data_IF_646117939042
#
_entry.id   IF_646117939042
#
_cell.length_a   1.000
_cell.length_b   1.000
_cell.length_c   1.000
_cell.angle_alpha   90.00
_cell.angle_beta   90.00
_cell.angle_gamma   90.00
#
_symmetry.space_group_name_H-M   'P 1'
#
loop_
_entity.id
_entity.type
_entity.pdbx_description
1 polymer ?
#
# COMPACT_ATOMS: atom_id res chain seq x y z
N UNK A 1 -15.36 -56.83 3.43
CA UNK A 1 -13.95 -56.46 3.05
C UNK A 1 -13.93 -55.39 2.27
N UNK A 2 -14.19 -54.34 1.99
CA UNK A 2 -13.94 -53.50 0.95
C UNK A 2 -12.88 -52.50 1.38
N UNK A 3 -11.66 -52.81 0.76
CA UNK A 3 -10.81 -51.58 0.83
C UNK A 3 -10.95 -50.54 -0.56
N UNK A 4 -11.28 -49.55 0.65
CA UNK A 4 -11.69 -48.03 -0.31
C UNK A 4 -10.13 -47.57 -0.73
N UNK A 5 -9.30 -47.71 -1.50
CA UNK A 5 -8.18 -47.12 -1.78
C UNK A 5 -7.98 -45.78 -1.55
N UNK A 6 -7.58 -44.96 -0.57
CA UNK A 6 -7.41 -43.59 -0.90
C UNK A 6 -5.81 -43.01 -1.77
N UNK A 7 -6.73 -42.12 -2.91
CA UNK A 7 -5.98 -41.57 -3.39
C UNK A 7 -5.43 -40.33 -3.14
N UNK A 8 -4.42 -40.54 -2.55
CA UNK A 8 -3.68 -39.39 -2.38
C UNK A 8 -3.39 -38.40 -3.56
N UNK A 9 -4.16 -37.62 -4.07
CA UNK A 9 -4.22 -36.23 -4.50
C UNK A 9 -2.78 -35.12 -4.36
N UNK A 10 -1.89 -35.68 -4.89
CA UNK A 10 -0.65 -35.03 -4.55
C UNK A 10 -1.06 -33.83 -4.62
N UNK A 11 -0.61 -32.84 -3.88
CA UNK A 11 -0.83 -31.63 -4.08
C UNK A 11 0.50 -30.92 -4.76
N UNK A 12 0.38 -30.80 -5.92
CA UNK A 12 1.16 -30.04 -7.31
C UNK A 12 1.17 -28.63 -6.67
N UNK A 13 1.58 -28.50 -5.37
CA UNK A 13 1.93 -26.89 -5.35
C UNK A 13 2.94 -26.26 -6.51
N UNK A 14 2.38 -25.55 -7.37
CA UNK A 14 3.07 -25.26 -8.97
C UNK A 14 4.53 -24.77 -8.29
N UNK A 15 5.05 -25.55 -9.15
CA UNK A 15 6.66 -25.46 -9.11
C UNK A 15 7.04 -23.53 -9.45
N UNK A 16 6.19 -22.61 -9.93
CA UNK A 16 5.74 -21.43 -9.91
C UNK A 16 6.70 -20.68 -8.33
N UNK A 17 6.17 -21.57 -7.22
CA UNK A 17 6.38 -20.60 -6.25
C UNK A 17 8.00 -20.69 -5.54
N UNK A 18 8.41 -22.31 -6.07
CA UNK A 18 9.86 -21.91 -5.84
C UNK A 18 10.68 -21.44 -6.71
N UNK A 19 10.25 -21.42 -8.07
CA UNK A 19 11.16 -20.15 -8.79
C UNK A 19 11.00 -18.89 -8.73
N UNK A 20 10.15 -18.55 -8.29
CA UNK A 20 10.26 -17.25 -7.91
C UNK A 20 11.30 -16.58 -6.72
N UNK A 21 11.62 -17.63 -5.82
CA UNK A 21 12.21 -17.01 -4.69
C UNK A 21 13.90 -17.15 -5.62
N UNK A 22 14.37 -17.44 -6.50
CA UNK A 22 15.17 -17.40 -6.92
C UNK A 22 15.76 -16.53 -8.02
N UNK A 23 14.51 -15.64 -8.18
CA UNK A 23 14.82 -14.61 -9.08
C UNK A 23 14.69 -13.02 -8.45
N UNK A 24 14.18 -13.23 -6.83
CA UNK A 24 14.83 -11.52 -6.52
C UNK A 24 15.90 -11.28 -6.44
N UNK A 25 16.24 -10.15 -7.46
CA UNK A 25 17.71 -9.71 -7.41
C UNK A 25 18.13 -9.33 -6.05
N UNK A 26 19.21 -10.11 -5.50
CA UNK A 26 20.02 -9.58 -4.32
C UNK A 26 19.82 -8.04 -3.89
N UNK A 27 19.11 -7.67 -2.91
CA UNK A 27 18.75 -6.24 -2.69
C UNK A 27 19.54 -5.26 -3.57
N UNK A 28 18.77 -4.49 -3.56
CA UNK A 28 19.60 -2.87 -4.78
C UNK A 28 19.87 -2.23 -3.37
N UNK A 29 21.48 -2.69 -2.98
CA UNK A 29 22.03 -1.81 -2.23
C UNK A 29 21.90 -0.12 -2.48
N UNK A 30 20.95 0.26 -1.42
CA UNK A 30 20.84 1.75 -1.52
C UNK A 30 22.44 2.37 -1.90
N UNK A 31 22.66 2.49 -3.18
CA UNK A 31 24.05 3.35 -3.40
C UNK A 31 24.03 4.98 -3.19
N UNK A 32 25.24 5.34 -2.39
CA UNK A 32 25.34 6.90 -2.19
C UNK A 32 24.71 7.47 -3.57
N UNK A 33 23.79 8.39 -3.50
CA UNK A 33 24.05 8.87 -5.00
C UNK A 33 24.83 9.62 -5.55
N UNK A 34 25.02 9.14 -6.87
CA UNK A 34 26.43 9.31 -7.40
C UNK A 34 26.23 11.04 -8.08
N UNK A 35 25.16 11.74 -7.81
CA UNK A 35 25.20 12.64 -8.23
C UNK A 35 24.84 13.98 -6.56
N UNK A 36 25.61 13.16 -5.64
CA UNK A 36 24.73 14.43 -4.46
C UNK A 36 24.85 15.70 -4.55
N UNK A 37 25.74 16.08 -5.72
CA UNK A 37 26.42 17.83 -5.96
C UNK A 37 25.02 18.70 -6.71
N UNK A 38 23.93 17.72 -7.18
CA UNK A 38 23.11 17.81 -7.78
C UNK A 38 21.50 18.67 -6.85
N UNK A 39 21.97 18.29 -5.82
CA UNK A 39 20.93 18.24 -4.72
C UNK A 39 21.23 19.55 -4.00
N UNK A 40 19.81 20.59 -3.30
CA UNK A 40 20.18 21.41 -2.48
C UNK A 40 20.65 20.94 -1.27
N UNK A 41 20.99 21.73 0.16
CA UNK A 41 20.99 21.41 1.16
C UNK A 41 19.59 20.34 1.83
N UNK A 42 18.23 20.86 1.13
CA UNK A 42 17.44 20.58 2.30
C UNK A 42 16.71 19.02 1.66
N UNK A 43 17.44 19.31 0.07
CA UNK A 43 17.10 17.60 -0.40
C UNK A 43 18.09 16.61 0.78
N UNK A 44 19.47 16.54 0.42
CA UNK A 44 20.08 16.30 0.98
C UNK A 44 20.17 16.14 2.57
N UNK A 45 19.69 16.59 3.03
CA UNK A 45 19.07 16.40 4.48
C UNK A 45 17.67 15.39 4.61
N UNK A 46 16.85 15.33 3.44
CA UNK A 46 16.07 15.16 3.44
C UNK A 46 16.20 13.54 2.73
N UNK A 47 16.97 13.29 1.93
CA UNK A 47 17.53 11.87 1.86
C UNK A 47 18.51 11.66 2.36
N UNK A 48 19.27 11.82 3.42
CA UNK A 48 19.95 11.23 4.74
C UNK A 48 19.19 10.95 5.70
N UNK A 49 17.74 11.55 5.70
CA UNK A 49 16.95 10.65 6.71
C UNK A 49 15.94 9.81 6.28
N UNK A 50 15.47 9.67 4.90
CA UNK A 50 14.68 8.47 4.40
C UNK A 50 15.86 7.49 4.29
N UNK A 51 16.84 7.59 3.76
CA UNK A 51 17.74 6.49 3.63
C UNK A 51 17.99 5.30 4.57
N UNK A 52 17.99 5.82 5.66
CA UNK A 52 18.02 4.03 6.99
C UNK A 52 16.65 4.20 6.58
N UNK A 53 15.29 4.35 6.66
CA UNK A 53 13.94 4.01 6.27
C UNK A 53 13.98 3.03 5.11
N UNK A 54 14.18 3.18 4.77
CA UNK A 54 14.19 2.44 2.98
C UNK A 54 15.05 1.18 2.83
N UNK A 55 16.37 1.61 3.35
CA UNK A 55 17.24 0.44 3.91
C UNK A 55 16.40 -0.90 4.87
N UNK A 56 15.74 -0.36 5.88
CA UNK A 56 15.57 -1.05 6.85
C UNK A 56 14.26 -1.73 5.95
N UNK A 57 13.49 -0.90 5.66
CA UNK A 57 12.10 -1.66 4.44
C UNK A 57 12.66 -2.79 3.55
N UNK A 58 13.97 -2.45 3.37
CA UNK A 58 14.45 -3.66 2.33
C UNK A 58 14.88 -4.76 3.36
N UNK A 59 15.65 -4.67 3.94
CA UNK A 59 15.96 -5.87 4.65
C UNK A 59 14.89 -6.61 5.42
N UNK A 60 13.33 -5.97 5.82
CA UNK A 60 12.43 -6.63 6.43
C UNK A 60 12.18 -7.45 4.86
N UNK A 61 11.64 -6.90 3.42
CA UNK A 61 11.12 -7.54 2.60
C UNK A 61 12.37 -8.97 2.47
N UNK A 62 13.95 -8.68 2.46
CA UNK A 62 14.57 -9.94 2.18
C UNK A 62 14.50 -10.99 3.34
N UNK A 63 14.03 -10.38 4.33
CA UNK A 63 13.81 -11.55 5.71
C UNK A 63 12.07 -11.94 5.37
N UNK A 64 11.55 -11.49 5.02
CA UNK A 64 10.22 -12.24 4.94
C UNK A 64 10.08 -12.99 3.54
N UNK A 65 11.01 -12.76 2.54
CA UNK A 65 10.51 -13.45 1.25
C UNK A 65 11.65 -15.17 1.53
N UNK A 66 12.85 -14.86 2.35
CA UNK A 66 13.46 -15.36 2.51
C UNK A 66 12.90 -16.60 3.83
N UNK A 67 11.75 -16.53 4.56
CA UNK A 67 10.90 -17.21 5.48
C UNK A 67 9.48 -17.71 5.10
N UNK A 68 9.46 -16.37 3.96
CA UNK A 68 7.77 -16.83 3.90
C UNK A 68 7.23 -18.33 3.78
N UNK A 69 7.89 -19.04 2.39
CA UNK A 69 7.21 -20.06 2.73
C UNK A 69 7.26 -20.91 3.64
N UNK A 70 8.22 -21.15 4.48
CA UNK A 70 8.35 -21.80 5.40
C UNK A 70 7.76 -21.69 6.58
N UNK A 71 7.39 -20.48 6.98
CA UNK A 71 6.39 -19.85 7.97
C UNK A 71 5.09 -20.05 7.91
N UNK A 72 4.31 -20.00 6.47
CA UNK A 72 3.01 -20.17 6.11
C UNK A 72 2.89 -21.68 5.95
N UNK A 73 3.77 -22.56 6.26
CA UNK A 73 3.62 -24.11 6.35
C UNK A 73 4.11 -24.44 7.61
N UNK A 74 4.72 -23.54 8.56
CA UNK A 74 4.80 -23.75 9.68
C UNK A 74 4.11 -23.85 10.57
N UNK A 75 3.77 -23.88 12.31
CA UNK A 75 2.55 -23.63 13.42
C UNK A 75 2.06 -22.65 13.07
N UNK A 76 0.77 -22.45 13.37
CA UNK A 76 0.03 -21.18 13.10
C UNK A 76 0.57 -19.94 14.16
N UNK A 77 0.76 -20.49 15.15
CA UNK A 77 1.08 -19.02 16.18
C UNK A 77 2.43 -18.50 16.16
N UNK A 78 3.90 -19.69 15.65
CA UNK A 78 4.91 -18.93 15.12
C UNK A 78 4.72 -18.26 13.73
N UNK A 79 4.02 -18.65 13.03
CA UNK A 79 3.93 -18.32 11.59
C UNK A 79 3.02 -16.87 12.00
N UNK A 80 2.32 -16.42 13.25
CA UNK A 80 1.24 -15.26 13.13
C UNK A 80 2.66 -14.58 13.62
N UNK A 81 3.28 -14.83 14.86
CA UNK A 81 4.05 -14.33 15.89
C UNK A 81 5.20 -12.95 14.78
N UNK A 82 5.61 -14.18 14.03
CA UNK A 82 6.98 -13.43 12.75
C UNK A 82 6.61 -12.44 11.74
N UNK A 83 5.39 -12.63 11.46
CA UNK A 83 4.68 -11.63 10.50
C UNK A 83 4.50 -10.59 11.16
N UNK A 84 3.61 -10.45 12.70
CA UNK A 84 3.02 -9.67 13.32
C UNK A 84 4.66 -8.57 13.64
N UNK A 85 5.58 -9.68 14.24
CA UNK A 85 6.79 -9.19 14.53
C UNK A 85 7.38 -8.05 13.19
N UNK A 86 7.38 -8.57 12.06
CA UNK A 86 7.46 -8.07 11.17
C UNK A 86 6.36 -6.56 10.34
N UNK A 87 5.18 -6.85 10.75
CA UNK A 87 4.52 -5.80 10.38
C UNK A 87 4.67 -4.55 11.76
N UNK A 88 5.03 -4.78 12.84
CA UNK A 88 5.06 -3.91 13.68
C UNK A 88 6.45 -3.10 13.28
N UNK A 89 6.90 -3.83 12.32
CA UNK A 89 8.91 -2.64 11.91
C UNK A 89 8.62 -1.86 11.18
N UNK A 90 7.37 -2.40 10.10
CA UNK A 90 6.53 -1.47 8.36
C UNK A 90 6.11 -0.37 8.99
N UNK A 91 4.99 -0.64 10.31
CA UNK A 91 3.94 0.90 11.15
C UNK A 91 5.65 1.29 11.70
N UNK A 92 6.47 1.19 12.41
CA UNK A 92 6.89 2.16 12.45
C UNK A 92 7.77 2.74 11.41
N UNK A 93 8.29 2.25 10.48
CA UNK A 93 8.82 2.75 9.31
C UNK A 93 7.60 3.61 8.79
N UNK A 94 7.00 3.49 8.97
CA UNK A 94 6.06 4.84 8.07
C UNK A 94 5.55 5.72 8.90
N UNK A 95 5.61 5.40 10.22
CA UNK A 95 5.41 6.84 11.31
C UNK A 95 6.72 7.32 11.51
N UNK A 96 8.02 6.92 11.40
CA UNK A 96 8.84 7.60 10.55
C UNK A 96 9.43 8.26 9.78
N UNK A 97 8.77 8.13 8.40
CA UNK A 97 8.60 8.38 6.99
C UNK A 97 7.42 9.81 7.13
N UNK A 98 6.53 9.51 7.46
CA UNK A 98 5.36 10.58 7.57
C UNK A 98 5.80 11.53 8.84
N UNK A 99 6.76 11.39 9.48
CA UNK A 99 6.86 12.86 9.67
C UNK A 99 7.85 13.41 9.24
N UNK A 100 8.57 13.14 8.17
CA UNK A 100 9.71 13.97 7.63
C UNK A 100 9.05 14.91 6.15
N UNK A 101 9.24 15.94 6.76
CA UNK A 101 8.47 17.01 5.49
C UNK A 101 9.48 16.65 4.28
N UNK A 102 8.86 16.45 2.71
CA UNK A 102 9.67 16.13 1.90
C UNK A 102 9.62 17.56 1.42
N UNK A 103 11.01 18.14 0.63
CA UNK A 103 11.02 19.16 0.16
C UNK A 103 10.30 19.09 -1.03
N UNK A 104 9.89 20.43 -1.82
CA UNK A 104 9.53 20.33 -3.00
C UNK A 104 9.63 19.46 -4.50
N UNK A 105 11.08 18.95 -4.71
CA UNK A 105 11.07 18.30 -5.79
C UNK A 105 11.56 16.84 -4.94
N UNK A 106 11.11 16.46 -4.28
CA UNK A 106 11.35 15.25 -3.60
C UNK A 106 9.84 14.64 -3.19
N UNK A 107 8.89 15.49 -3.58
CA UNK A 107 7.69 14.77 -3.47
C UNK A 107 6.86 13.56 -3.67
N UNK A 108 7.34 12.97 -5.10
CA UNK A 108 7.27 11.79 -5.64
C UNK A 108 8.10 10.62 -4.84
N UNK A 109 9.40 11.01 -4.75
CA UNK A 109 10.02 10.13 -4.16
C UNK A 109 9.56 9.55 -2.56
N UNK A 110 9.39 10.42 -2.24
CA UNK A 110 8.41 10.57 -0.51
C UNK A 110 7.26 9.40 -0.69
N UNK A 111 6.32 9.96 -1.81
CA UNK A 111 5.23 9.25 -1.87
C UNK A 111 5.03 7.99 -2.21
N UNK A 112 6.14 7.26 -3.66
CA UNK A 112 6.74 6.40 -3.60
C UNK A 112 6.50 5.33 -2.93
N UNK A 113 7.17 6.33 -2.05
CA UNK A 113 8.51 5.82 -0.85
C UNK A 113 7.34 4.97 0.82
N UNK A 114 6.22 5.84 0.66
CA UNK A 114 4.81 5.47 1.37
C UNK A 114 4.28 4.81 0.95
N UNK A 115 3.68 4.45 -0.65
CA UNK A 115 3.27 3.34 -0.80
C UNK A 115 3.89 1.85 -1.37
N UNK A 116 5.49 1.94 -0.97
CA UNK A 116 6.21 0.72 -0.94
C UNK A 116 5.98 0.12 0.24
N UNK A 117 5.54 1.60 1.54
CA UNK A 117 5.13 0.78 2.90
C UNK A 117 3.98 0.07 3.31
N UNK A 118 2.73 0.81 2.08
CA UNK A 118 1.70 0.51 2.24
C UNK A 118 1.99 -0.84 1.66
N UNK A 119 2.20 -1.30 0.53
CA UNK A 119 2.57 -2.73 -0.16
C UNK A 119 2.97 -3.64 0.86
N UNK A 120 4.41 -3.54 1.26
CA UNK A 120 4.82 -4.33 2.38
C UNK A 120 4.23 -4.28 3.56
N UNK A 121 3.00 -3.29 4.38
CA UNK A 121 2.20 -4.18 5.33
C UNK A 121 0.77 -4.75 4.33
N UNK A 122 0.62 -4.66 3.79
CA UNK A 122 -1.00 -5.48 3.37
C UNK A 122 -0.27 -6.50 2.89
N UNK A 123 1.09 -6.51 2.41
CA UNK A 123 1.67 -8.36 1.77
C UNK A 123 1.86 -9.28 3.42
N UNK A 124 2.23 -8.47 4.56
CA UNK A 124 2.70 -9.04 5.72
C UNK A 124 0.62 -9.34 6.11
N UNK A 125 0.09 -8.67 5.70
CA UNK A 125 -1.29 -8.55 6.48
C UNK A 125 -2.06 -10.14 5.88
N UNK A 126 -1.41 -9.78 4.55
CA UNK A 126 -1.88 -11.54 3.87
C UNK A 126 -1.29 -12.91 4.06
N UNK A 127 -0.40 -12.45 4.12
CA UNK A 127 0.76 -13.85 5.31
C UNK A 127 0.43 -14.26 6.11
N UNK A 128 -0.29 -13.17 7.24
CA UNK A 128 -0.47 -13.41 8.04
C UNK A 128 -2.19 -14.26 8.45
N UNK A 129 -3.01 -13.56 7.57
CA UNK A 129 -4.06 -14.11 7.47
C UNK A 129 -4.24 -16.02 6.67
N UNK A 130 -3.10 -15.90 5.77
CA UNK A 130 -2.67 -17.53 5.46
C UNK A 130 -2.14 -18.44 6.47
N UNK A 131 -1.35 -17.86 7.48
CA UNK A 131 -1.17 -18.76 8.91
C UNK A 131 -2.15 -18.99 9.34
N UNK A 132 -3.47 -18.47 9.55
CA UNK A 132 -4.46 -19.35 10.81
C UNK A 132 -5.48 -19.50 9.76
N UNK A 133 -5.38 -20.00 8.36
CA UNK A 133 -6.23 -20.43 7.48
C UNK A 133 -6.07 -21.63 7.45
N UNK A 134 -7.22 -22.66 7.48
CA UNK A 134 -7.01 -23.89 7.27
C UNK A 134 -7.28 -24.69 5.85
N UNK A 135 -8.13 -24.19 5.07
CA UNK A 135 -7.89 -24.76 3.55
C UNK A 135 -7.29 -23.83 3.08
N UNK A 136 -6.48 -25.35 2.09
CA UNK A 136 -5.04 -25.07 1.35
C UNK A 136 -5.42 -24.23 0.06
N UNK A 137 -7.04 -24.40 -0.26
CA UNK A 137 -6.46 -23.59 -1.61
C UNK A 137 -6.90 -22.16 -1.31
N UNK A 138 -7.38 -21.51 -0.01
CA UNK A 138 -7.83 -20.09 0.19
C UNK A 138 -6.04 -19.46 1.17
N UNK A 139 -5.56 -20.85 1.66
CA UNK A 139 -4.40 -19.97 2.68
C UNK A 139 -3.18 -20.01 1.27
N UNK A 140 -3.72 -20.35 -0.53
CA UNK A 140 -2.89 -20.02 -1.20
C UNK A 140 -2.74 -19.16 -1.89
N UNK A 141 -4.33 -18.59 -1.83
CA UNK A 141 -4.43 -17.46 -2.57
C UNK A 141 -3.91 -16.10 -1.80
N UNK A 142 -4.18 -16.45 -0.49
CA UNK A 142 -3.56 -15.64 0.48
C UNK A 142 -2.08 -15.45 0.41
N UNK A 143 -1.63 -16.18 0.44
CA UNK A 143 0.55 -16.27 0.18
C UNK A 143 0.61 -15.48 -1.35
N UNK A 144 -0.43 -15.85 -2.19
CA UNK A 144 0.04 -15.44 -3.49
C UNK A 144 -0.08 -13.89 -4.07
N UNK A 145 -1.09 -13.05 -3.09
CA UNK A 145 -1.50 -12.39 -3.22
C UNK A 145 -0.68 -11.24 -2.15
N UNK A 146 -0.02 -11.56 -1.07
CA UNK A 146 0.66 -11.51 -0.21
C UNK A 146 1.94 -11.43 -1.10
N UNK A 147 2.57 -12.51 -1.35
CA UNK A 147 3.82 -12.29 -2.44
C UNK A 147 3.64 -10.90 -3.56
N UNK A 148 2.57 -10.98 -4.10
CA UNK A 148 2.58 -9.87 -5.56
C UNK A 148 2.74 -8.25 -4.89
N UNK A 149 2.26 -8.27 -3.44
CA UNK A 149 1.90 -6.99 -2.81
C UNK A 149 3.93 -6.67 -2.45
N UNK A 150 4.74 -7.87 -1.58
CA UNK A 150 6.08 -7.52 -1.73
C UNK A 150 6.81 -7.15 -2.89
N UNK A 151 6.16 -7.85 -4.02
CA UNK A 151 6.75 -7.74 -5.52
C UNK A 151 6.79 -6.12 -5.91
N UNK A 152 5.59 -5.66 -5.72
CA UNK A 152 4.98 -4.53 -5.93
C UNK A 152 5.47 -3.36 -4.95
N UNK A 153 6.09 -4.04 -3.50
CA UNK A 153 7.00 -2.99 -2.84
C UNK A 153 8.19 -2.35 -3.05
N UNK A 154 8.99 -4.02 -3.43
CA UNK A 154 9.90 -3.70 -4.04
C UNK A 154 10.55 -3.33 -5.58
N UNK A 155 9.53 -3.41 -6.11
CA UNK A 155 9.29 -2.28 -7.24
C UNK A 155 9.21 -0.65 -7.65
N UNK A 156 8.38 -0.51 -6.23
CA UNK A 156 8.52 0.77 -6.06
C UNK A 156 9.63 1.24 -5.59
N UNK A 157 10.47 0.47 -4.57
CA UNK A 157 11.66 1.11 -3.44
C UNK A 157 12.87 1.28 -5.12
N UNK A 158 13.01 0.17 -6.21
CA UNK A 158 13.66 0.39 -6.90
C UNK A 158 13.29 1.65 -7.72
N UNK A 159 12.06 2.27 -7.72
CA UNK A 159 11.24 3.28 -8.04
C UNK A 159 12.22 4.66 -7.97
N UNK A 160 11.90 4.40 -6.58
CA UNK A 160 12.96 5.72 -5.31
C UNK A 160 14.12 5.84 -5.66
N UNK A 161 15.03 4.47 -5.43
CA UNK A 161 15.70 4.64 -6.07
C UNK A 161 16.21 5.19 -7.62
N UNK A 162 15.91 4.95 -8.68
CA UNK A 162 16.04 5.38 -9.55
C UNK A 162 15.66 7.31 -9.84
N UNK A 163 14.50 7.14 -9.49
CA UNK A 163 14.37 8.26 -8.63
C UNK A 163 15.60 9.98 -8.40
N UNK A 164 15.93 9.01 -6.99
CA UNK A 164 17.33 9.91 -6.61
C UNK A 164 18.73 9.27 -7.52
N UNK A 165 18.69 8.78 -8.41
CA UNK A 165 20.16 8.27 -9.06
C UNK A 165 19.95 9.10 -10.68
N UNK A 166 18.96 9.51 -11.07
CA UNK A 166 18.94 10.00 -12.11
C UNK A 166 19.01 11.29 -12.25
N UNK A 167 20.25 12.37 -12.94
CA UNK A 167 20.07 13.38 -12.40
C UNK A 167 18.48 14.21 -13.23
N UNK A 168 17.93 14.62 -12.65
CA UNK A 168 16.86 15.24 -13.38
C UNK A 168 17.31 16.34 -14.04
N UNK A 169 17.50 16.45 -15.42
CA UNK A 169 17.31 17.05 -16.47
C UNK A 169 16.85 18.23 -16.31
N UNK A 170 17.86 19.50 -15.61
CA UNK A 170 17.34 20.50 -15.41
C UNK A 170 15.69 21.07 -15.73
N UNK A 171 15.04 20.45 -14.98
CA UNK A 171 13.68 20.49 -14.61
C UNK A 171 13.41 21.52 -15.20
N UNK A 172 12.87 21.86 -16.49
CA UNK A 172 11.75 23.15 -16.99
C UNK A 172 11.13 22.86 -16.03
N UNK A 173 10.71 24.44 -15.51
CA UNK A 173 9.52 24.97 -14.60
C UNK A 173 8.72 24.13 -14.54
N UNK A 174 7.94 23.16 -13.93
CA UNK A 174 7.39 22.02 -13.43
C UNK A 174 6.06 22.60 -14.35
N UNK A 175 5.12 22.35 -15.75
CA UNK A 175 3.67 22.90 -15.71
C UNK A 175 3.32 23.02 -14.32
N UNK A 176 2.99 24.19 -13.85
CA UNK A 176 2.47 24.16 -12.44
C UNK A 176 1.63 23.38 -12.05
N UNK A 177 1.57 22.11 -11.46
CA UNK A 177 0.74 20.74 -11.09
C UNK A 177 -0.69 21.35 -11.41
N UNK A 178 -0.92 20.48 -12.34
CA UNK A 178 -2.38 20.51 -12.44
C UNK A 178 -3.12 19.65 -11.08
N UNK A 179 -3.62 20.58 -10.48
CA UNK A 179 -4.49 19.99 -9.00
C UNK A 179 -5.58 18.90 -9.79
N UNK A 180 -4.93 17.62 -9.10
CA UNK A 180 -5.96 16.51 -9.85
C UNK A 180 -7.61 16.67 -9.25
N UNK A 181 -8.08 16.89 -10.03
CA UNK A 181 -9.28 17.02 -9.97
C UNK A 181 -10.12 15.90 -9.33
N UNK A 182 -11.12 15.88 -7.93
CA UNK A 182 -11.59 15.24 -7.62
C UNK A 182 -12.28 13.83 -8.54
N UNK A 183 -12.59 14.47 -9.58
CA UNK A 183 -13.12 13.14 -10.62
C UNK A 183 -12.03 12.38 -11.05
N UNK A 184 -10.73 13.35 -11.56
CA UNK A 184 -9.62 12.41 -11.80
C UNK A 184 -9.06 11.39 -10.68
N UNK A 185 -9.40 11.64 -9.37
CA UNK A 185 -8.97 10.87 -8.39
C UNK A 185 -9.85 9.91 -7.58
N UNK A 186 -11.35 10.16 -7.72
CA UNK A 186 -12.25 8.61 -7.93
C UNK A 186 -11.90 7.88 -8.83
N UNK A 187 -12.04 8.28 -10.11
CA UNK A 187 -11.47 7.52 -11.59
C UNK A 187 -9.95 6.61 -11.75
N UNK A 188 -9.15 7.33 -10.55
CA UNK A 188 -7.60 6.51 -10.60
C UNK A 188 -7.80 5.46 -9.35
N UNK A 189 -8.41 5.82 -8.60
CA UNK A 189 -8.70 5.43 -7.15
C UNK A 189 -9.31 3.68 -7.73
N UNK A 190 -10.86 4.05 -8.85
CA UNK A 190 -11.97 3.01 -8.74
C UNK A 190 -10.90 1.85 -9.85
N UNK A 191 -10.20 2.43 -10.76
CA UNK A 191 -9.53 1.59 -11.85
C UNK A 191 -8.25 0.58 -10.80
N UNK A 192 -7.60 1.22 -9.92
CA UNK A 192 -6.68 1.04 -9.22
C UNK A 192 -7.33 -0.72 -8.20
N UNK A 193 -8.55 -0.24 -7.56
CA UNK A 193 -9.15 -1.42 -7.25
C UNK A 193 -9.85 -3.01 -7.79
N UNK A 194 -9.68 -1.99 -9.49
CA UNK A 194 -10.42 -3.45 -10.21
C UNK A 194 -10.07 -3.32 -11.83
N UNK A 195 -8.47 -3.25 -11.61
CA UNK A 195 -7.89 -3.13 -13.12
C UNK A 195 -8.37 -4.11 -14.64
N UNK A 196 -8.68 -4.79 -14.38
CA UNK A 196 -9.30 -6.24 -15.17
C UNK A 196 -11.11 -5.80 -15.34
N UNK A 197 -11.23 -5.38 -14.84
CA UNK A 197 -13.00 -5.29 -14.83
C UNK A 197 -13.57 -3.71 -14.83
N UNK A 198 -13.88 -3.52 -16.21
CA UNK A 198 -14.45 -2.09 -16.42
C UNK A 198 -16.08 -2.02 -15.84
N UNK A 199 -16.64 -2.55 -15.51
CA UNK A 199 -18.27 -2.67 -15.20
C UNK A 199 -17.89 -2.38 -13.64
N UNK A 200 -16.79 -2.55 -13.21
CA UNK A 200 -16.64 -2.71 -11.57
C UNK A 200 -15.98 -1.43 -11.59
N UNK A 201 -15.15 -0.82 -12.65
CA UNK A 201 -14.49 0.30 -12.51
C UNK A 201 -15.65 1.52 -12.58
N UNK A 202 -16.57 1.42 -13.75
CA UNK A 202 -18.05 1.87 -13.91
C UNK A 202 -18.88 2.04 -12.56
N UNK A 203 -19.37 1.17 -12.11
CA UNK A 203 -19.90 1.13 -10.92
C UNK A 203 -19.59 1.29 -9.73
N UNK A 204 -18.03 2.01 -9.78
CA UNK A 204 -17.48 2.24 -8.23
C UNK A 204 -17.39 3.54 -8.72
N UNK A 205 -16.94 4.18 -10.20
CA UNK A 205 -16.93 6.03 -9.93
C UNK A 205 -18.36 6.57 -9.97
N UNK A 206 -18.87 5.88 -10.55
CA UNK A 206 -20.77 6.14 -10.43
C UNK A 206 -21.17 6.43 -8.66
N UNK A 207 -20.76 5.39 -8.06
CA UNK A 207 -21.19 5.68 -6.16
C UNK A 207 -20.31 6.52 -5.82
N UNK A 208 -18.82 6.31 -6.24
CA UNK A 208 -17.86 7.67 -5.79
C UNK A 208 -19.14 9.22 -6.05
N UNK A 209 -18.72 8.98 -7.28
CA UNK A 209 -19.25 10.47 -7.90
C UNK A 209 -20.66 11.22 -7.02
N UNK A 210 -21.79 10.11 -7.25
CA UNK A 210 -23.13 10.49 -6.20
C UNK A 210 -22.85 10.71 -4.42
N UNK A 211 -21.91 10.26 -4.38
CA UNK A 211 -21.18 10.12 -2.59
C UNK A 211 -21.14 11.55 -2.56
N UNK A 212 -20.11 11.96 -3.20
CA UNK A 212 -19.30 13.16 -3.30
C UNK A 212 -19.78 14.36 -3.34
N UNK A 213 -21.16 14.41 -4.30
CA UNK A 213 -22.06 14.96 -4.55
C UNK A 213 -23.07 15.22 -3.40
N UNK A 214 -23.85 13.85 -2.44
CA UNK A 214 -23.92 14.08 -1.52
C UNK A 214 -23.23 14.74 -0.25
N UNK A 215 -21.86 14.57 0.07
CA UNK A 215 -20.96 15.54 0.78
C UNK A 215 -21.68 16.93 0.13
N UNK A 216 -21.23 17.28 -0.47
CA UNK A 216 -21.04 18.54 -0.60
C UNK A 216 -22.58 19.15 -0.42
N UNK A 217 -23.69 18.47 -0.78
CA UNK A 217 -24.93 18.87 -0.25
C UNK A 217 -24.78 19.13 1.64
N UNK A 218 -24.82 18.14 1.97
CA UNK A 218 -24.58 18.17 3.41
C UNK A 218 -23.53 19.58 4.03
N UNK A 219 -22.29 19.58 2.90
CA UNK A 219 -21.64 20.61 3.84
C UNK A 219 -22.50 21.80 3.60
N UNK A 220 -22.67 22.16 2.33
CA UNK A 220 -23.73 23.50 2.02
C UNK A 220 -24.70 23.52 3.09
N UNK A 221 -25.52 22.20 3.73
CA UNK A 221 -26.73 22.57 4.61
C UNK A 221 -26.02 22.77 6.13
N UNK A 222 -25.05 22.02 6.60
CA UNK A 222 -24.58 22.48 7.46
C UNK A 222 -23.53 23.49 8.50
N UNK A 223 -24.03 24.47 8.40
CA UNK A 223 -23.17 25.61 8.95
C UNK A 223 -21.59 25.45 9.44
N UNK A 224 -20.43 25.71 9.32
CA UNK A 224 -19.67 25.51 9.73
C UNK A 224 -19.21 25.76 11.50
N UNK A 225 -18.79 24.71 11.94
CA UNK A 225 -18.81 24.47 13.86
C UNK A 225 -20.44 23.51 14.14
N UNK A 226 -20.89 23.34 13.31
CA UNK A 226 -21.90 22.98 13.53
C UNK A 226 -21.46 21.32 14.31
N UNK A 227 -22.33 20.35 15.20
CA UNK A 227 -22.32 19.74 15.75
C UNK A 227 -22.11 18.57 14.34
N UNK A 228 -23.12 18.52 13.48
CA UNK A 228 -23.38 17.92 12.12
C UNK A 228 -21.81 18.14 11.43
N UNK A 229 -21.48 19.13 11.11
CA UNK A 229 -20.07 19.13 10.24
C UNK A 229 -19.33 18.89 11.11
N UNK A 230 -18.91 18.92 12.68
CA UNK A 230 -18.14 17.77 13.16
C UNK A 230 -17.97 16.28 12.54
N UNK A 231 -19.23 16.06 12.69
CA UNK A 231 -19.35 14.71 12.42
C UNK A 231 -18.96 14.70 10.89
N UNK A 232 -18.80 15.01 9.72
CA UNK A 232 -18.65 14.88 8.57
C UNK A 232 -17.30 15.01 8.25
N UNK A 233 -16.32 15.70 9.13
CA UNK A 233 -15.02 16.23 9.31
C UNK A 233 -14.81 15.07 9.81
N UNK A 234 -15.23 14.04 11.26
CA UNK A 234 -14.56 12.56 11.50
C UNK A 234 -14.89 11.55 10.92
N UNK A 235 -16.02 11.48 10.13
CA UNK A 235 -16.19 10.59 9.53
C UNK A 235 -15.51 10.63 8.00
N UNK A 236 -15.33 11.85 7.21
CA UNK A 236 -14.16 11.71 6.23
C UNK A 236 -12.62 11.67 7.03
N UNK A 237 -11.92 11.94 8.05
CA UNK A 237 -10.56 11.70 8.88
C UNK A 237 -9.88 10.00 8.64
N UNK A 238 -11.56 9.33 9.03
CA UNK A 238 -11.86 7.79 9.55
C UNK A 238 -11.00 7.28 7.60
N UNK A 239 -12.38 7.45 6.89
CA UNK A 239 -12.53 7.13 5.35
C UNK A 239 -11.20 7.52 3.93
N UNK A 240 -10.42 8.65 4.98
CA UNK A 240 -9.39 9.27 3.92
C UNK A 240 -8.10 8.23 4.09
N UNK A 241 -7.62 7.82 2.59
CA UNK A 241 -6.45 6.79 2.39
C UNK A 241 -5.34 7.80 1.32
N UNK A 242 -4.27 8.13 2.39
CA UNK A 242 -3.75 9.21 1.24
C UNK A 242 -4.27 10.78 1.36
N UNK A 243 -3.98 10.94 -0.55
CA UNK A 243 -5.59 11.90 -0.87
C UNK A 243 -6.98 11.89 -1.20
N UNK A 244 -6.74 10.56 -0.95
CA UNK A 244 -7.91 10.03 -1.68
C UNK A 244 -9.04 9.82 -0.39
N UNK A 245 -10.49 10.05 -0.91
CA UNK A 245 -11.45 9.51 0.31
C UNK A 245 -11.92 8.91 -0.11
N UNK A 246 -12.51 7.78 0.38
CA UNK A 246 -13.81 6.73 0.23
C UNK A 246 -15.32 7.49 0.72
N UNK A 247 -15.71 8.13 -0.63
CA UNK A 247 -16.95 9.07 -0.22
C UNK A 247 -18.15 8.15 -0.11
N UNK A 248 -17.93 7.46 -0.56
CA UNK A 248 -19.21 6.08 -0.16
C UNK A 248 -19.19 5.38 1.44
N UNK A 249 -18.27 5.45 1.73
CA UNK A 249 -17.75 4.89 3.16
C UNK A 249 -17.95 6.53 4.28
N UNK A 250 -17.65 7.31 3.47
CA UNK A 250 -17.93 8.69 4.49
C UNK A 250 -19.22 9.22 4.69
N UNK A 251 -20.27 9.13 3.49
CA UNK A 251 -21.39 9.50 3.38
C UNK A 251 -22.54 8.23 4.50
N UNK A 252 -21.84 7.34 4.20
CA UNK A 252 -22.52 6.31 4.98
C UNK A 252 -22.24 5.96 6.65
N UNK A 253 -21.16 6.50 7.22
CA UNK A 253 -20.82 7.04 8.62
C UNK A 253 -21.75 8.15 8.99
N UNK A 254 -21.56 9.31 8.48
CA UNK A 254 -22.56 10.30 8.47
C UNK A 254 -23.64 10.15 8.62
N UNK A 255 -24.46 9.25 7.92
CA UNK A 255 -25.48 8.85 8.12
C UNK A 255 -25.83 8.21 9.12
N UNK A 256 -25.39 7.16 9.12
CA UNK A 256 -25.32 6.23 11.11
C UNK A 256 -24.92 6.96 12.25
N UNK A 257 -24.19 8.38 12.12
CA UNK A 257 -24.01 9.34 13.51
C UNK A 257 -25.34 10.25 13.28
N UNK A 258 -25.66 10.61 12.20
CA UNK A 258 -26.67 11.36 12.36
C UNK A 258 -28.44 10.72 12.32
N UNK A 259 -28.35 9.74 12.10
CA UNK A 259 -29.47 9.18 12.28
C UNK A 259 -30.27 9.23 10.89
N UNK A 260 -30.09 9.67 9.95
CA UNK A 260 -30.53 9.98 8.82
C UNK A 260 -30.43 8.79 7.50
N UNK A 261 -30.73 7.32 7.80
CA UNK A 261 -30.59 6.36 7.40
C UNK A 261 -32.35 6.10 7.29
#
# INVERSE_FOLDING_TARGET
MNRTNGETKGILIPALLLLAVSILPRGAAFSEPANADTFDNREKIYLKDITPILYELSEVGKSVSANAVSLVHGTPDRCSYEFGYYQGIVESLKTRLTTIPPPPRMGEVHATALQAIGDYSNGLDQYAAACIETDNNIKSEYAERAWQNLVSADNKIRQVNSLITTPSAAAAPAPAAVKETSAQKIQRMCTASWPADERMQEYCVKNQTESLATLNQMLQQYPAGSPERKVIQSCSAVWKKGEIYDYRMTVFCVNNQLGTN
#
